data_IF_785826759237
#
_entry.id   IF_785826759237
#
_cell.length_a   1.000
_cell.length_b   1.000
_cell.length_c   1.000
_cell.angle_alpha   90.00
_cell.angle_beta   90.00
_cell.angle_gamma   90.00
#
_symmetry.space_group_name_H-M   'P 1'
#
loop_
_entity.id
_entity.type
_entity.pdbx_description
1 polymer ?
#
# COMPACT_ATOMS: atom_id res chain seq x y z
N UNK A 1 -0.46 -32.15 -33.97
CA UNK A 1 -0.17 -32.02 -32.35
C UNK A 1 -1.66 -31.17 -31.37
N UNK A 2 -1.75 -32.61 -30.92
CA UNK A 2 -3.20 -32.02 -29.95
C UNK A 2 -2.82 -31.16 -29.23
N UNK A 3 -3.84 -30.66 -28.60
CA UNK A 3 -4.19 -29.80 -27.15
C UNK A 3 -2.92 -30.12 -25.88
N UNK A 4 -2.54 -31.85 -25.90
CA UNK A 4 -1.86 -31.97 -24.92
C UNK A 4 -0.24 -32.38 -24.91
N UNK A 5 -0.05 -32.27 -25.94
CA UNK A 5 1.29 -32.28 -26.89
C UNK A 5 1.68 -31.14 -26.89
N UNK A 6 0.67 -29.76 -27.68
CA UNK A 6 0.83 -28.91 -27.31
C UNK A 6 0.78 -27.77 -25.99
N UNK A 7 0.58 -28.35 -24.89
CA UNK A 7 1.07 -27.91 -23.40
C UNK A 7 2.25 -28.36 -22.97
N UNK A 8 2.46 -29.92 -23.41
CA UNK A 8 3.69 -29.93 -23.21
C UNK A 8 5.25 -29.42 -23.82
N UNK A 9 5.08 -28.23 -25.02
CA UNK A 9 5.84 -28.09 -25.63
C UNK A 9 6.21 -26.51 -25.04
N UNK A 10 4.87 -25.97 -25.13
CA UNK A 10 4.69 -24.46 -25.25
C UNK A 10 5.56 -23.91 -24.34
N UNK A 11 6.24 -24.36 -23.80
CA UNK A 11 6.51 -23.28 -22.32
C UNK A 11 8.25 -23.66 -22.72
N UNK A 12 8.74 -24.47 -23.77
CA UNK A 12 10.26 -24.69 -23.92
C UNK A 12 10.00 -23.79 -25.53
N UNK A 13 9.05 -23.28 -25.97
CA UNK A 13 9.09 -23.15 -27.99
C UNK A 13 9.04 -21.58 -27.85
N UNK A 14 10.14 -21.12 -28.39
CA UNK A 14 9.78 -19.52 -28.75
C UNK A 14 9.45 -19.22 -29.97
N UNK A 15 9.65 -19.91 -30.98
CA UNK A 15 9.39 -19.54 -32.15
C UNK A 15 8.13 -20.17 -32.75
N UNK A 16 6.57 -19.91 -33.17
CA UNK A 16 5.95 -20.21 -34.01
C UNK A 16 5.50 -19.88 -35.25
N UNK A 17 6.06 -20.55 -36.29
CA UNK A 17 5.40 -19.69 -37.51
C UNK A 17 4.23 -20.05 -37.83
N UNK A 18 3.69 -19.64 -39.60
CA UNK A 18 2.66 -19.78 -40.07
C UNK A 18 1.12 -20.38 -39.35
N UNK A 19 1.21 -19.76 -38.10
CA UNK A 19 0.34 -20.12 -37.55
C UNK A 19 -1.65 -19.42 -38.01
N UNK A 20 -2.29 -20.16 -37.60
CA UNK A 20 -3.50 -20.24 -38.37
C UNK A 20 -4.27 -18.81 -37.09
N UNK A 21 -5.60 -17.94 -37.04
CA UNK A 21 -6.39 -17.88 -35.83
C UNK A 21 -6.40 -18.82 -34.38
N UNK A 22 -6.86 -20.14 -35.29
CA UNK A 22 -7.34 -20.71 -33.96
C UNK A 22 -5.85 -21.50 -33.02
N UNK A 23 -4.86 -20.97 -34.06
CA UNK A 23 -3.76 -21.51 -33.04
C UNK A 23 -3.26 -20.98 -32.87
N UNK A 24 -3.30 -19.60 -32.40
CA UNK A 24 -3.51 -18.47 -31.66
C UNK A 24 -4.00 -18.92 -30.27
N UNK A 25 -5.12 -19.22 -30.58
CA UNK A 25 -6.30 -18.94 -29.27
C UNK A 25 -5.87 -20.38 -28.29
N UNK A 26 -5.48 -21.19 -29.22
CA UNK A 26 -4.87 -22.71 -28.39
C UNK A 26 -3.56 -22.29 -27.57
N UNK A 27 -2.68 -21.57 -28.42
CA UNK A 27 -1.13 -21.39 -27.66
C UNK A 27 -1.58 -20.30 -26.19
N UNK A 28 -2.25 -19.52 -26.28
CA UNK A 28 -2.69 -18.44 -24.88
C UNK A 28 -2.96 -20.02 -24.34
N UNK A 29 -4.22 -20.37 -24.62
CA UNK A 29 -5.16 -21.74 -23.42
C UNK A 29 -3.92 -22.73 -23.14
N UNK A 30 -3.05 -23.20 -23.60
CA UNK A 30 -1.84 -23.91 -23.42
C UNK A 30 -0.79 -23.36 -22.62
N UNK A 31 -0.34 -21.62 -22.66
CA UNK A 31 0.08 -21.25 -21.90
C UNK A 31 -0.30 -21.16 -20.11
N UNK A 32 -1.96 -20.99 -20.61
CA UNK A 32 -2.48 -20.35 -19.30
C UNK A 32 -2.66 -21.98 -18.71
N UNK A 33 -2.59 -23.19 -19.24
CA UNK A 33 -3.11 -24.06 -18.42
C UNK A 33 -1.88 -24.55 -17.64
N UNK A 34 -0.62 -24.14 -17.88
CA UNK A 34 0.53 -23.86 -16.94
C UNK A 34 0.63 -23.27 -15.64
N UNK A 35 -0.56 -22.02 -15.42
CA UNK A 35 -0.73 -21.12 -14.68
C UNK A 35 0.16 -19.96 -14.67
N UNK A 36 0.54 -19.77 -15.88
CA UNK A 36 1.19 -18.54 -16.43
C UNK A 36 0.24 -17.50 -17.05
N UNK A 37 0.45 -15.95 -16.32
CA UNK A 37 -0.22 -14.84 -16.90
C UNK A 37 0.77 -14.77 -18.62
N UNK A 38 -0.19 -14.46 -19.34
CA UNK A 38 -0.30 -14.18 -20.22
C UNK A 38 -0.79 -13.20 -21.06
N UNK A 39 0.71 -12.40 -22.01
CA UNK A 39 0.03 -11.12 -22.75
C UNK A 39 0.09 -12.37 -23.67
N UNK A 40 -0.83 -11.34 -24.92
CA UNK A 40 -0.97 -11.47 -26.48
C UNK A 40 -0.82 -10.16 -27.32
N UNK A 41 -0.17 -10.04 -28.28
CA UNK A 41 -0.11 -8.34 -29.29
C UNK A 41 -0.69 -9.29 -30.55
N UNK A 42 -1.67 -8.59 -30.97
CA UNK A 42 -2.37 -8.10 -32.37
C UNK A 42 -2.82 -7.29 -32.54
N UNK A 43 -2.91 -6.79 -34.24
CA UNK A 43 -3.45 -6.13 -35.18
C UNK A 43 -4.58 -6.11 -35.96
N UNK A 44 -4.75 -7.44 -35.85
CA UNK A 44 -6.05 -8.38 -36.92
C UNK A 44 -7.07 -8.18 -36.39
N UNK A 45 -8.06 -8.59 -36.67
CA UNK A 45 -9.31 -8.60 -36.36
C UNK A 45 -9.57 -10.11 -36.14
N UNK A 46 -8.59 -11.14 -37.02
CA UNK A 46 -8.21 -12.53 -36.62
C UNK A 46 -7.79 -13.22 -35.39
N UNK A 47 -7.61 -12.09 -34.93
CA UNK A 47 -6.83 -11.66 -33.37
C UNK A 47 -7.32 -11.74 -32.48
N UNK A 48 -8.66 -11.20 -32.47
CA UNK A 48 -9.58 -10.93 -31.98
C UNK A 48 -9.98 -11.55 -30.34
N UNK A 49 -10.15 -12.73 -31.17
CA UNK A 49 -10.08 -14.48 -30.17
C UNK A 49 -9.27 -14.63 -29.20
N UNK A 50 -8.06 -13.96 -29.41
CA UNK A 50 -6.84 -14.55 -28.63
C UNK A 50 -6.71 -13.67 -27.86
N UNK A 51 -6.42 -12.21 -28.40
CA UNK A 51 -6.25 -10.84 -27.82
C UNK A 51 -7.23 -10.89 -26.54
N UNK A 52 -8.57 -11.28 -26.81
CA UNK A 52 -9.90 -11.43 -25.79
C UNK A 52 -9.33 -12.68 -24.83
N UNK A 53 -8.94 -13.80 -24.88
CA UNK A 53 -8.42 -14.64 -23.38
C UNK A 53 -7.47 -14.81 -23.13
N UNK A 54 -6.91 -14.03 -23.79
CA UNK A 54 -5.33 -13.56 -22.90
C UNK A 54 -5.57 -13.37 -21.33
N UNK A 55 -4.67 -13.28 -20.38
CA UNK A 55 -4.80 -12.13 -19.42
C UNK A 55 -4.56 -10.83 -19.42
N UNK A 56 -3.77 -10.47 -20.85
CA UNK A 56 -3.92 -9.11 -21.03
C UNK A 56 -3.61 -8.92 -22.93
N UNK A 57 -4.43 -9.17 -23.57
CA UNK A 57 -5.05 -8.14 -24.81
C UNK A 57 -3.93 -6.78 -25.36
N UNK A 58 -3.29 -7.31 -26.26
CA UNK A 58 -2.28 -5.45 -26.24
C UNK A 58 -2.75 -5.38 -28.45
N UNK A 59 -2.95 -4.85 -28.54
CA UNK A 59 -3.42 -4.00 -29.60
C UNK A 59 -2.63 -2.76 -30.08
N UNK A 60 -1.95 -3.05 -31.58
CA UNK A 60 -1.45 -2.07 -32.17
C UNK A 60 -2.28 -0.93 -32.34
N UNK A 61 -1.81 0.29 -32.22
CA UNK A 61 -2.96 1.68 -31.70
C UNK A 61 -2.54 2.26 -33.42
N UNK A 62 -1.63 2.10 -34.02
CA UNK A 62 -2.03 2.90 -35.62
C UNK A 62 -2.39 1.72 -36.44
N UNK A 63 -1.83 0.63 -36.35
CA UNK A 63 -2.09 -0.11 -37.92
C UNK A 63 -2.81 -1.49 -37.28
N UNK A 64 -3.77 -1.35 -35.84
CA UNK A 64 -4.63 -2.30 -35.44
C UNK A 64 -5.79 -2.26 -35.90
N UNK A 65 -6.28 -3.11 -36.18
CA UNK A 65 -7.73 -2.59 -36.82
C UNK A 65 -8.95 -2.43 -35.28
N UNK A 66 -9.78 -1.50 -35.70
CA UNK A 66 -10.83 -1.39 -34.50
C UNK A 66 -11.34 -2.46 -33.86
N UNK A 67 -11.67 -4.02 -34.29
CA UNK A 67 -11.68 -4.64 -34.03
C UNK A 67 -10.74 -5.20 -32.90
N UNK A 68 -9.31 -5.35 -33.34
CA UNK A 68 -8.51 -5.66 -32.37
C UNK A 68 -8.49 -4.85 -31.14
N UNK A 69 -8.63 -3.53 -31.37
CA UNK A 69 -8.48 -1.78 -30.17
C UNK A 69 -9.75 -2.95 -29.37
N UNK A 70 -10.96 -3.10 -29.37
CA UNK A 70 -11.82 -3.16 -28.90
C UNK A 70 -12.05 -4.78 -27.84
N UNK A 71 -11.01 -5.74 -28.43
CA UNK A 71 -10.56 -6.90 -28.03
C UNK A 71 -9.79 -6.93 -26.70
N UNK A 72 -9.01 -6.11 -27.13
CA UNK A 72 -7.43 -5.37 -25.84
C UNK A 72 -7.82 -4.84 -24.80
N UNK A 73 -7.09 -4.69 -23.58
CA UNK A 73 -7.05 -4.04 -22.72
C UNK A 73 -6.07 -2.89 -22.81
N UNK A 74 -5.01 -3.46 -23.74
CA UNK A 74 -3.95 -2.25 -23.60
C UNK A 74 -4.00 -2.14 -25.17
N UNK A 75 -3.68 -0.76 -25.73
CA UNK A 75 -3.28 0.04 -26.72
C UNK A 75 -2.20 0.74 -27.23
N UNK A 76 -0.90 0.09 -27.67
CA UNK A 76 -0.09 0.57 -28.00
C UNK A 76 0.02 1.79 -28.71
N UNK A 77 -0.40 2.73 -28.31
CA UNK A 77 0.05 4.19 -29.40
C UNK A 77 1.37 4.72 -30.63
N UNK A 78 2.06 4.05 -30.08
CA UNK A 78 3.11 4.08 -30.86
C UNK A 78 3.90 2.67 -31.71
N UNK A 79 3.00 1.63 -31.75
CA UNK A 79 3.06 0.35 -32.66
C UNK A 79 4.58 -0.21 -32.02
N UNK A 80 4.85 0.13 -30.73
CA UNK A 80 6.72 -0.13 -30.07
C UNK A 80 6.55 -1.64 -29.31
N UNK A 81 6.75 -2.50 -29.69
CA UNK A 81 7.32 -3.35 -28.86
C UNK A 81 8.32 -3.42 -26.98
N UNK A 82 9.22 -2.06 -27.47
CA UNK A 82 9.30 -1.57 -26.17
C UNK A 82 8.13 -0.77 -25.16
N UNK A 83 7.26 -0.32 -25.52
CA UNK A 83 6.40 0.12 -24.93
C UNK A 83 5.58 -1.05 -24.00
N UNK A 84 5.63 -2.10 -24.23
CA UNK A 84 4.81 -3.25 -23.45
C UNK A 84 6.03 -3.87 -22.23
N UNK A 85 7.57 -3.71 -22.40
CA UNK A 85 8.37 -3.49 -21.32
C UNK A 85 8.34 -2.68 -20.36
N UNK A 86 7.86 -1.70 -20.76
CA UNK A 86 7.38 -0.23 -20.14
C UNK A 86 6.29 -0.14 -19.23
N UNK A 87 5.25 -0.90 -19.47
CA UNK A 87 4.04 -1.22 -19.46
C UNK A 87 3.70 -2.17 -18.19
N UNK A 88 4.84 -3.27 -18.71
CA UNK A 88 5.08 -4.09 -17.17
C UNK A 88 5.75 -3.60 -16.28
N UNK A 89 7.11 -3.00 -16.24
CA UNK A 89 7.35 -1.83 -15.42
C UNK A 89 6.90 -1.26 -14.66
N UNK A 90 5.55 -0.65 -14.99
CA UNK A 90 4.77 0.45 -14.32
C UNK A 90 3.85 -0.57 -13.53
N UNK A 91 3.16 -1.27 -14.22
CA UNK A 91 2.15 -2.80 -13.28
C UNK A 91 2.89 -3.24 -12.18
N UNK A 92 3.99 -3.43 -12.41
CA UNK A 92 4.97 -4.37 -11.11
C UNK A 92 4.67 -2.99 -10.01
N UNK A 93 5.46 -1.47 -9.87
CA UNK A 93 5.27 -0.29 -9.46
C UNK A 93 4.03 -0.39 -8.94
N UNK A 94 2.61 -0.10 -9.58
CA UNK A 94 1.63 -0.12 -9.11
C UNK A 94 1.05 -1.45 -7.86
N UNK A 95 1.35 -2.16 -8.35
CA UNK A 95 1.20 -3.69 -7.39
C UNK A 95 1.89 -3.58 -6.19
N UNK A 96 3.08 -3.06 -6.12
CA UNK A 96 4.18 -2.58 -4.81
C UNK A 96 3.56 -1.33 -4.40
N UNK A 97 3.21 -0.46 -5.15
CA UNK A 97 2.45 0.70 -4.10
C UNK A 97 1.34 0.49 -3.79
N UNK A 98 0.36 -0.67 -4.05
CA UNK A 98 -1.00 -1.25 -3.74
C UNK A 98 -0.54 -1.65 -2.06
N UNK A 99 0.01 -2.78 -2.23
CA UNK A 99 0.90 -3.43 -0.84
C UNK A 99 1.50 -2.80 -0.28
N UNK A 100 2.43 -1.38 -0.03
CA UNK A 100 2.76 -0.40 0.63
C UNK A 100 1.58 -0.26 1.48
N UNK A 101 0.24 0.59 0.65
CA UNK A 101 -1.00 1.04 1.15
C UNK A 101 -1.91 0.24 1.94
N UNK A 102 -2.28 -0.99 1.70
CA UNK A 102 -2.40 -2.21 2.68
C UNK A 102 -1.57 -2.49 3.51
N UNK A 103 -0.75 -2.55 3.62
CA UNK A 103 0.28 -2.67 5.06
C UNK A 103 0.15 -1.69 5.69
N UNK A 104 0.21 -0.04 5.08
CA UNK A 104 -0.47 0.61 6.07
C UNK A 104 -1.48 1.12 6.89
N UNK A 105 -2.77 0.68 5.75
CA UNK A 105 -4.04 0.93 6.40
C UNK A 105 -4.50 -0.21 6.87
N UNK A 106 -4.17 -1.12 6.84
CA UNK A 106 -5.13 -2.44 7.91
C UNK A 106 -4.15 -2.49 9.60
N UNK A 107 -2.94 -2.26 9.71
CA UNK A 107 -3.22 -1.97 11.00
C UNK A 107 -3.52 -0.87 11.40
N UNK A 108 -3.55 0.64 10.88
CA UNK A 108 -3.74 1.50 11.44
C UNK A 108 -5.31 1.63 12.07
N UNK A 109 -5.98 0.95 10.94
CA UNK A 109 -7.24 0.56 10.80
C UNK A 109 -8.05 -0.11 12.19
N UNK A 110 -7.18 -1.30 12.31
CA UNK A 110 -6.81 -2.08 13.22
C UNK A 110 -6.56 -1.68 14.49
N UNK A 111 -5.77 -0.59 14.41
CA UNK A 111 -5.20 -0.43 15.72
C UNK A 111 -6.08 1.05 16.62
N UNK A 112 -6.96 1.56 15.50
CA UNK A 112 -7.91 2.60 15.90
C UNK A 112 -8.98 2.02 16.67
N UNK A 113 -9.67 1.00 15.56
CA UNK A 113 -10.78 -0.07 15.98
C UNK A 113 -11.10 -0.54 17.46
N UNK A 114 -9.50 -1.28 17.51
CA UNK A 114 -8.97 -2.41 19.23
C UNK A 114 -9.02 -0.95 20.19
N UNK A 115 -8.98 0.37 20.00
CA UNK A 115 -8.69 1.10 21.44
C UNK A 115 -10.13 1.45 21.22
N UNK A 116 -11.12 1.63 20.54
CA UNK A 116 -12.66 1.99 20.82
C UNK A 116 -12.83 0.86 21.21
N UNK A 117 -12.77 -0.70 21.05
CA UNK A 117 -13.29 -2.03 21.08
C UNK A 117 -13.17 -2.23 22.89
N UNK A 118 -11.55 -1.92 22.74
CA UNK A 118 -11.07 -2.07 24.40
C UNK A 118 -11.81 -1.27 25.02
N UNK A 119 -11.97 -0.02 24.99
CA UNK A 119 -12.67 1.19 26.27
C UNK A 119 -14.01 0.72 26.35
N UNK A 120 -14.69 0.27 24.75
CA UNK A 120 -16.09 -0.37 25.08
C UNK A 120 -15.98 -0.85 26.39
N UNK A 121 -15.48 -2.12 25.94
CA UNK A 121 -15.29 -3.82 27.02
C UNK A 121 -14.93 -3.33 28.23
N UNK A 122 -14.28 -2.30 28.52
CA UNK A 122 -13.47 -2.00 29.80
C UNK A 122 -14.68 -0.64 30.52
N UNK A 123 -15.66 -0.63 30.24
CA UNK A 123 -16.70 0.08 30.04
C UNK A 123 -16.32 1.86 30.51
N UNK A 124 -15.42 2.36 30.19
CA UNK A 124 -14.35 3.74 29.89
C UNK A 124 -15.06 4.64 28.87
N UNK A 125 -14.40 5.86 29.42
CA UNK A 125 -14.89 7.14 28.39
C UNK A 125 -13.89 6.74 26.64
N UNK A 126 -15.03 7.07 25.62
CA UNK A 126 -14.22 6.61 24.69
C UNK A 126 -12.74 7.60 24.23
N UNK A 127 -11.60 7.04 24.12
CA UNK A 127 -10.32 7.63 23.73
C UNK A 127 -10.37 9.01 23.30
N UNK A 128 -11.13 8.64 21.91
CA UNK A 128 -11.60 9.51 20.61
C UNK A 128 -13.03 9.11 20.62
N UNK A 129 -13.58 10.53 19.96
CA UNK A 129 -14.90 10.89 19.20
C UNK A 129 -15.19 10.78 17.87
N UNK A 130 -16.19 9.95 17.48
CA UNK A 130 -16.30 10.09 16.17
C UNK A 130 -16.08 10.66 14.99
N UNK A 131 -16.00 12.33 15.54
CA UNK A 131 -15.50 13.20 14.67
C UNK A 131 -14.39 13.33 14.28
N UNK A 132 -13.40 12.90 15.31
CA UNK A 132 -12.16 13.09 15.55
C UNK A 132 -12.03 11.89 14.71
N UNK A 133 -12.56 10.49 14.38
CA UNK A 133 -12.04 9.36 13.53
C UNK A 133 -12.56 9.75 12.43
N UNK A 134 -13.44 10.18 12.24
CA UNK A 134 -13.94 11.13 10.87
C UNK A 134 -12.34 11.32 10.11
N UNK A 135 -11.69 12.76 10.97
CA UNK A 135 -10.88 13.54 10.76
C UNK A 135 -9.77 12.33 10.55
N UNK A 136 -9.56 11.42 10.96
CA UNK A 136 -8.34 10.88 11.15
C UNK A 136 -8.21 9.99 9.33
N UNK A 137 -9.55 9.30 9.13
CA UNK A 137 -9.82 8.46 8.41
C UNK A 137 -9.83 9.46 7.18
N UNK A 138 -10.49 10.20 6.97
CA UNK A 138 -10.57 11.16 5.88
C UNK A 138 -9.95 12.21 5.27
N UNK A 139 -9.27 12.74 6.09
CA UNK A 139 -8.30 13.71 6.08
C UNK A 139 -7.12 13.17 6.20
N UNK A 140 -6.21 12.69 7.11
CA UNK A 140 -4.79 12.18 7.73
C UNK A 140 -4.95 11.23 6.72
N UNK A 141 -5.50 10.21 6.79
CA UNK A 141 -5.19 8.40 6.24
C UNK A 141 -5.82 8.42 4.35
N UNK A 142 -6.15 9.19 3.95
CA UNK A 142 -6.36 9.78 2.41
C UNK A 142 -5.38 10.42 1.68
N UNK A 143 -4.63 11.49 2.97
CA UNK A 143 -3.78 12.05 2.27
C UNK A 143 -2.19 11.78 2.51
N UNK A 144 -1.89 11.06 3.83
CA UNK A 144 -0.57 9.83 3.87
C UNK A 144 -0.89 8.61 3.04
N UNK A 145 -2.03 7.91 2.45
CA UNK A 145 -2.39 7.17 1.93
C UNK A 145 -2.08 7.41 0.36
N UNK A 146 -1.88 8.51 -0.20
CA UNK A 146 -2.15 8.84 -1.64
C UNK A 146 -0.66 8.97 -1.93
N UNK A 147 0.29 9.37 -0.63
CA UNK A 147 1.80 9.80 -0.89
C UNK A 147 2.39 8.52 -1.21
N UNK A 148 1.84 7.14 -0.10
CA UNK A 148 2.16 5.78 -1.01
C UNK A 148 1.12 4.84 -2.38
N UNK A 149 0.58 5.72 -2.67
CA UNK A 149 0.18 5.11 -3.80
C UNK A 149 1.08 5.89 -4.73
N UNK A 150 1.40 7.11 -5.32
CA UNK A 150 2.27 7.65 -5.70
C UNK A 150 4.14 7.45 -5.39
N UNK A 151 4.60 6.51 -5.11
CA UNK A 151 5.99 6.29 -5.08
C UNK A 151 6.46 5.87 -6.25
N UNK A 152 7.89 6.29 -6.38
CA UNK A 152 8.47 6.01 -7.46
C UNK A 152 8.77 4.47 -7.57
N UNK A 153 9.07 3.97 -8.96
CA UNK A 153 9.62 2.76 -9.28
C UNK A 153 10.94 2.43 -8.45
N UNK A 154 10.81 1.53 -8.00
CA UNK A 154 11.76 0.67 -7.19
C UNK A 154 13.05 -0.08 -7.87
N UNK A 155 14.62 0.06 -8.05
CA UNK A 155 15.24 -0.01 -8.79
C UNK A 155 15.76 -0.92 -9.25
N UNK A 156 15.51 -1.89 -8.70
CA UNK A 156 15.21 -3.41 -8.60
C UNK A 156 14.16 -4.03 -8.80
N UNK A 157 13.22 -3.52 -9.67
CA UNK A 157 11.96 -3.96 -10.22
C UNK A 157 11.85 -5.04 -11.14
N UNK A 158 12.80 -4.54 -12.24
CA UNK A 158 12.76 -5.57 -13.22
C UNK A 158 13.59 -6.95 -12.98
N UNK A 159 14.36 -6.93 -12.44
CA UNK A 159 15.19 -7.94 -12.18
C UNK A 159 14.81 -8.91 -10.88
N UNK A 160 13.32 -9.05 -10.41
CA UNK A 160 12.63 -9.90 -9.42
C UNK A 160 11.89 -10.81 -10.73
N UNK A 161 11.50 -11.81 -10.49
CA UNK A 161 10.83 -13.16 -11.64
C UNK A 161 9.52 -12.27 -11.26
N UNK A 162 8.84 -12.94 -12.05
CA UNK A 162 7.32 -12.50 -12.11
C UNK A 162 6.46 -13.15 -11.01
N UNK A 163 5.76 -12.88 -10.49
CA UNK A 163 4.71 -12.59 -9.30
C UNK A 163 4.10 -14.35 -9.69
N UNK A 164 3.79 -15.29 -8.94
CA UNK A 164 2.68 -16.28 -9.23
C UNK A 164 1.52 -15.68 -8.86
N UNK A 165 0.23 -16.66 -10.12
CA UNK A 165 -0.75 -15.94 -9.70
C UNK A 165 -1.63 -16.04 -8.55
N UNK A 166 -1.07 -17.41 -7.78
CA UNK A 166 -1.69 -17.65 -6.22
C UNK A 166 -1.17 -16.91 -5.22
N UNK A 167 -0.10 -16.18 -5.51
CA UNK A 167 0.38 -15.67 -4.25
C UNK A 167 -0.62 -14.82 -3.35
N UNK A 168 -1.04 -14.57 -2.02
CA UNK A 168 -1.78 -14.20 -1.22
C UNK A 168 -0.87 -12.51 -1.42
N UNK A 169 -2.17 -11.83 -1.67
CA UNK A 169 -1.64 -10.19 -1.42
C UNK A 169 -1.20 -10.13 0.61
N UNK A 170 -2.19 -10.99 1.36
CA UNK A 170 -1.84 -10.98 2.96
C UNK A 170 -0.50 -12.54 2.88
N UNK A 171 0.74 -12.08 3.22
CA UNK A 171 1.60 -12.85 3.46
C UNK A 171 1.70 -12.93 5.06
N UNK A 172 1.66 -14.04 5.71
CA UNK A 172 2.14 -14.40 6.73
C UNK A 172 2.98 -12.99 7.81
N UNK A 173 3.93 -12.59 6.99
CA UNK A 173 4.65 -11.84 7.64
C UNK A 173 3.99 -10.30 7.07
N UNK A 174 3.34 -9.95 6.78
CA UNK A 174 1.74 -8.88 6.27
C UNK A 174 1.19 -8.91 7.75
N UNK A 175 0.87 -10.26 8.22
CA UNK A 175 -0.74 -10.75 9.20
C UNK A 175 0.76 -10.17 10.27
N UNK A 176 1.34 -10.91 10.86
CA UNK A 176 2.19 -10.49 11.70
C UNK A 176 2.70 -8.82 12.29
N UNK A 177 3.09 -8.09 11.10
CA UNK A 177 2.94 -6.45 11.19
C UNK A 177 1.88 -6.45 11.15
N UNK A 178 0.89 -6.42 10.93
CA UNK A 178 -0.62 -5.55 10.98
C UNK A 178 -0.97 -6.10 12.84
N UNK A 179 -0.71 -7.70 13.44
CA UNK A 179 -0.53 -7.18 14.67
C UNK A 179 0.38 -6.34 15.70
N UNK A 180 1.51 -6.95 15.12
CA UNK A 180 2.63 -6.16 15.93
C UNK A 180 2.13 -4.60 16.02
N UNK A 181 2.42 -3.84 14.65
CA UNK A 181 1.55 -2.12 14.81
C UNK A 181 -0.06 -2.00 15.44
N UNK A 182 -0.48 -2.86 15.43
CA UNK A 182 -2.18 -2.59 16.23
C UNK A 182 -2.18 -2.69 17.26
N UNK A 183 -1.26 -3.26 17.76
CA UNK A 183 -1.18 -3.37 19.54
C UNK A 183 -0.03 -2.75 19.80
N UNK A 184 0.93 -2.55 19.20
CA UNK A 184 1.55 -0.94 19.70
C UNK A 184 0.69 0.39 19.54
N UNK A 185 -0.33 0.40 18.41
CA UNK A 185 -1.24 1.71 17.96
C UNK A 185 -2.37 1.66 19.64
N UNK A 186 -2.35 0.52 19.50
CA UNK A 186 -3.65 0.53 21.29
C UNK A 186 -2.78 0.99 22.52
N UNK A 187 -1.23 0.32 22.38
CA UNK A 187 -0.57 0.20 23.88
C UNK A 187 -0.21 2.09 23.81
N UNK A 188 -0.14 2.56 22.86
CA UNK A 188 0.51 4.18 22.64
C UNK A 188 -0.83 5.02 22.91
N UNK A 189 -1.95 4.56 21.76
CA UNK A 189 -3.02 5.50 22.07
C UNK A 189 -3.92 5.47 23.44
N UNK A 190 -3.82 4.15 24.22
CA UNK A 190 -4.67 4.11 25.20
C UNK A 190 -3.63 4.56 26.05
N UNK A 191 -2.44 4.21 26.30
CA UNK A 191 -1.60 5.01 27.75
C UNK A 191 -1.30 6.28 27.36
N UNK A 192 -1.31 7.24 26.41
CA UNK A 192 -1.29 8.68 26.41
C UNK A 192 -2.58 8.69 26.92
N UNK A 193 -4.21 7.85 26.79
CA UNK A 193 -5.02 8.59 27.54
C UNK A 193 -5.39 8.26 28.38
N UNK A 194 -4.44 7.03 29.13
CA UNK A 194 -4.83 6.85 30.43
C UNK A 194 -3.81 7.21 31.03
N UNK A 195 -2.83 8.18 31.01
CA UNK A 195 -1.87 9.11 31.46
C UNK A 195 -2.43 10.41 31.63
N UNK A 196 -3.00 11.19 31.02
CA UNK A 196 -3.61 12.37 30.96
C UNK A 196 -5.26 12.37 31.81
N UNK A 197 -5.64 11.46 32.09
CA UNK A 197 -7.02 10.98 32.78
C UNK A 197 -6.22 10.66 34.30
N UNK A 198 -5.20 10.24 34.26
CA UNK A 198 -4.11 9.80 35.55
C UNK A 198 -3.87 11.49 36.06
N UNK A 199 -3.11 12.11 35.54
CA UNK A 199 -2.80 14.00 36.05
C UNK A 199 -3.97 14.94 36.25
N UNK A 200 -5.29 13.78 35.53
CA UNK A 200 -6.39 14.74 36.33
C UNK A 200 -6.99 15.91 34.78
N UNK A 201 -6.27 15.62 33.84
CA UNK A 201 -6.67 16.34 32.91
C UNK A 201 -8.50 16.28 32.60
N UNK A 202 -8.33 17.70 31.87
CA UNK A 202 -9.85 17.27 31.10
C UNK A 202 -9.87 16.04 30.33
N UNK A 203 -11.64 15.77 30.36
CA UNK A 203 -11.94 14.50 28.71
C UNK A 203 -11.80 15.15 27.32
N UNK A 204 -12.00 16.38 27.27
CA UNK A 204 -11.18 16.58 25.88
C UNK A 204 -10.04 16.99 25.82
N UNK A 205 -8.88 17.25 26.88
CA UNK A 205 -7.74 17.79 26.84
C UNK A 205 -7.14 15.85 27.01
N UNK A 206 -7.68 14.90 27.46
CA UNK A 206 -7.41 13.47 26.89
C UNK A 206 -7.92 13.10 25.69
N UNK A 207 -8.56 13.28 25.29
CA UNK A 207 -9.32 12.77 23.67
C UNK A 207 -7.96 13.52 22.78
N UNK A 208 -7.84 15.10 22.47
CA UNK A 208 -7.13 15.46 22.04
C UNK A 208 -5.65 15.11 22.11
N UNK A 209 -5.07 14.43 22.62
CA UNK A 209 -3.72 13.62 23.21
C UNK A 209 -3.81 12.38 22.59
N UNK A 210 -5.13 11.29 22.45
CA UNK A 210 -5.17 10.23 21.92
C UNK A 210 -5.57 10.60 20.70
N UNK A 211 -5.74 11.33 19.81
CA UNK A 211 -5.98 11.88 18.88
C UNK A 211 -4.69 12.24 17.93
N UNK A 212 -4.07 12.96 18.97
CA UNK A 212 -2.39 13.45 18.14
C UNK A 212 -1.26 12.51 18.40
N UNK A 213 -1.78 11.61 19.45
CA UNK A 213 -1.06 10.29 19.16
C UNK A 213 -1.26 9.16 18.39
N UNK A 214 -2.54 9.24 17.95
CA UNK A 214 -2.77 8.53 16.73
C UNK A 214 -2.06 8.84 15.23
N UNK A 215 -2.36 10.80 14.88
CA UNK A 215 -1.69 11.16 13.64
C UNK A 215 -0.07 10.54 13.57
N UNK A 216 0.41 10.88 15.21
CA UNK A 216 1.58 11.27 15.01
C UNK A 216 2.42 9.57 14.88
N UNK A 217 1.77 8.56 15.34
CA UNK A 217 1.90 7.12 14.76
C UNK A 217 1.64 6.89 13.22
N UNK A 218 0.32 7.47 12.76
CA UNK A 218 0.52 7.05 10.97
C UNK A 218 1.41 7.71 10.85
N UNK A 219 1.91 9.12 10.93
CA UNK A 219 3.03 9.99 10.44
C UNK A 219 4.57 9.02 10.46
N UNK A 220 4.83 8.61 11.62
CA UNK A 220 6.00 7.30 11.80
C UNK A 220 6.45 6.05 11.20
N UNK A 221 4.39 6.03 10.70
CA UNK A 221 4.39 4.91 10.49
C UNK A 221 4.18 4.34 8.97
N UNK A 222 4.34 5.51 8.46
CA UNK A 222 4.16 6.12 6.86
C UNK A 222 5.63 6.11 6.36
N UNK A 223 6.39 6.53 7.12
CA UNK A 223 8.50 6.25 7.17
C UNK A 223 8.63 4.89 7.31
N UNK A 224 8.14 3.81 7.95
CA UNK A 224 8.56 2.48 7.87
C UNK A 224 7.78 2.02 6.58
N UNK A 225 6.63 2.17 6.29
CA UNK A 225 6.72 1.46 4.69
C UNK A 225 6.54 1.69 3.98
N UNK A 226 6.75 3.06 3.36
CA UNK A 226 7.99 3.21 2.38
C UNK A 226 9.14 2.28 2.03
N UNK A 227 9.62 1.66 3.33
CA UNK A 227 10.72 0.89 3.20
C UNK A 227 11.02 -0.05 3.43
N UNK A 228 9.42 -0.65 2.84
CA UNK A 228 9.03 -2.24 3.72
C UNK A 228 10.38 -3.28 3.01
N UNK A 229 10.92 -3.16 1.87
CA UNK A 229 11.70 -4.41 1.65
C UNK A 229 13.22 -4.19 1.40
N UNK A 230 13.46 -2.85 2.82
CA UNK A 230 14.59 -2.25 2.56
C UNK A 230 15.45 -1.68 4.05
N UNK A 231 16.18 -0.65 4.33
CA UNK A 231 16.61 -0.29 5.57
C UNK A 231 15.87 1.29 5.86
N UNK A 232 14.97 1.78 7.03
CA UNK A 232 14.64 3.08 6.96
C UNK A 232 15.32 3.73 6.87
N UNK A 233 16.56 3.65 7.56
CA UNK A 233 17.69 5.12 8.04
C UNK A 233 18.48 5.23 6.69
N UNK A 234 18.26 4.97 5.80
CA UNK A 234 19.02 5.27 4.62
C UNK A 234 18.82 6.87 4.21
N UNK A 235 19.74 7.65 3.63
CA UNK A 235 19.74 8.93 3.33
C UNK A 235 18.65 9.08 2.45
N UNK A 236 18.65 8.34 1.47
CA UNK A 236 17.85 8.12 0.51
C UNK A 236 16.45 8.02 0.79
N UNK A 237 16.27 7.10 2.45
CA UNK A 237 14.95 7.22 2.79
C UNK A 237 14.37 8.05 3.34
N UNK A 238 15.30 8.52 4.10
CA UNK A 238 14.83 10.00 5.15
C UNK A 238 14.34 11.09 4.08
N UNK A 239 15.41 11.59 2.46
CA UNK A 239 15.22 12.44 1.86
C UNK A 239 13.49 12.39 1.63
N UNK A 240 13.06 11.20 1.39
CA UNK A 240 11.33 11.73 0.84
C UNK A 240 11.51 11.44 -0.70
N UNK A 241 10.35 11.40 -0.86
CA UNK A 241 9.83 12.02 -2.06
C UNK A 241 9.25 13.42 -1.77
N UNK A 242 9.25 14.84 -2.75
CA UNK A 242 8.65 15.82 -2.34
C UNK A 242 7.20 15.54 -2.03
N UNK A 243 6.14 14.72 -2.62
CA UNK A 243 5.16 14.18 -2.66
C UNK A 243 5.05 14.16 -1.23
N UNK A 244 5.91 13.03 -0.58
CA UNK A 244 5.93 12.46 1.35
C UNK A 244 5.41 13.92 2.31
N UNK A 245 6.70 14.74 1.82
CA UNK A 245 7.03 15.49 2.98
C UNK A 245 5.90 16.63 2.67
N UNK A 246 5.37 17.09 1.19
CA UNK A 246 4.61 18.24 1.22
C UNK A 246 2.94 17.63 1.81
N UNK A 247 2.79 16.40 1.89
CA UNK A 247 1.63 15.55 2.52
C UNK A 247 1.96 15.67 3.83
N UNK A 248 3.11 15.20 4.37
CA UNK A 248 3.10 15.43 6.01
C UNK A 248 3.49 16.44 6.66
N UNK A 249 3.81 17.41 5.60
CA UNK A 249 3.82 18.92 6.03
C UNK A 249 2.76 19.49 6.12
N UNK A 250 1.65 19.14 5.31
CA UNK A 250 0.14 19.67 5.26
C UNK A 250 -0.81 19.18 6.16
N UNK A 251 -0.25 17.63 6.45
CA UNK A 251 -1.13 17.04 7.34
C UNK A 251 -0.71 17.60 9.30
N UNK A 252 0.51 17.80 9.02
CA UNK A 252 0.73 17.94 10.32
C UNK A 252 0.44 19.93 10.93
N UNK A 253 0.37 20.85 9.81
CA UNK A 253 -0.03 21.61 9.93
C UNK A 253 -1.88 21.45 10.18
N UNK A 254 -2.56 20.84 9.36
CA UNK A 254 -3.61 20.72 9.82
C UNK A 254 -4.17 20.08 10.69
N UNK A 255 -2.83 19.40 11.40
CA UNK A 255 -3.57 18.89 12.79
C UNK A 255 -3.22 20.28 13.77
N UNK A 256 -1.88 20.63 13.89
CA UNK A 256 -1.72 22.06 14.69
C UNK A 256 -2.92 23.12 14.47
N UNK A 257 -3.63 23.04 13.57
CA UNK A 257 -5.40 23.43 13.19
C UNK A 257 -6.13 23.30 13.91
N UNK A 258 -6.66 21.99 13.90
CA UNK A 258 -7.38 21.10 15.03
C UNK A 258 -6.84 21.01 16.35
N UNK A 259 -5.51 21.25 17.20
CA UNK A 259 -5.33 21.40 17.60
C UNK A 259 -5.39 22.31 18.87
N UNK A 260 -5.03 23.89 17.91
CA UNK A 260 -4.77 25.33 18.64
C UNK A 260 -5.84 25.98 17.76
N UNK A 261 -6.50 25.42 16.68
CA UNK A 261 -7.18 27.09 16.52
C UNK A 261 -8.72 27.05 17.28
N UNK A 262 -9.53 27.98 17.71
CA UNK A 262 -10.50 27.95 18.43
C UNK A 262 -12.06 27.46 18.03
N UNK A 263 -11.95 28.16 16.51
CA UNK A 263 -13.16 27.41 15.33
C UNK A 263 -13.13 25.86 15.31
N UNK A 264 -11.73 25.41 14.91
CA UNK A 264 -11.95 23.91 14.90
C UNK A 264 -11.87 22.98 16.06
N UNK A 265 -11.42 23.77 17.34
CA UNK A 265 -11.41 23.35 18.50
C UNK A 265 -13.15 23.03 18.67
N UNK A 266 -14.18 23.99 18.53
CA UNK A 266 -15.50 24.23 18.73
C UNK A 266 -15.89 22.84 17.78
N UNK A 267 -15.48 22.46 16.72
CA UNK A 267 -16.44 21.18 15.88
C UNK A 267 -15.74 20.24 16.31
N UNK A 268 -14.05 19.71 16.68
CA UNK A 268 -13.84 18.54 16.95
C UNK A 268 -13.76 18.19 18.36
N UNK A 269 -13.99 19.20 19.46
CA UNK A 269 -13.98 18.80 20.93
C UNK A 269 -12.90 18.59 20.98
N UNK A 270 -11.85 19.54 20.75
CA UNK A 270 -10.57 19.26 21.17
C UNK A 270 -9.84 20.91 22.02
N UNK A 271 -9.10 20.36 22.64
CA UNK A 271 -8.39 21.03 23.43
C UNK A 271 -6.93 21.75 23.23
N UNK A 272 -6.49 22.84 23.53
CA UNK A 272 -4.99 22.97 23.48
C UNK A 272 -4.06 21.81 24.35
N UNK A 273 -2.66 21.47 23.39
CA UNK A 273 -1.70 20.62 24.16
C UNK A 273 -0.87 21.04 25.12
N UNK A 274 -0.72 21.02 26.05
CA UNK A 274 0.70 21.79 26.74
C UNK A 274 1.84 21.26 26.06
N UNK A 275 2.83 22.04 25.87
CA UNK A 275 3.94 21.81 25.05
C UNK A 275 4.71 20.77 25.42
N UNK A 276 4.62 20.14 26.91
CA UNK A 276 5.72 18.96 27.67
C UNK A 276 4.55 17.69 26.67
N UNK A 277 3.36 17.93 26.72
CA UNK A 277 2.65 16.70 26.75
C UNK A 277 2.66 16.41 25.30
N UNK A 278 3.00 17.42 24.33
CA UNK A 278 3.00 17.50 23.14
C UNK A 278 4.98 16.49 22.47
N UNK A 279 5.57 17.01 23.20
CA UNK A 279 7.17 16.46 23.45
C UNK A 279 6.83 14.75 23.52
N UNK A 280 5.88 15.00 24.70
CA UNK A 280 5.90 13.27 25.31
C UNK A 280 4.94 12.20 24.51
N UNK A 281 4.31 13.23 23.46
CA UNK A 281 3.52 12.40 21.89
C UNK A 281 4.52 12.10 21.34
N UNK A 282 5.22 13.26 20.55
CA UNK A 282 6.51 12.75 19.55
C UNK A 282 7.19 11.63 20.06
N UNK A 283 7.86 11.94 21.55
CA UNK A 283 8.61 10.74 22.18
C UNK A 283 8.41 9.25 21.73
N UNK A 284 6.85 9.44 22.50
CA UNK A 284 6.44 7.82 21.99
C UNK A 284 6.21 7.54 20.57
N UNK A 285 6.17 7.93 19.36
CA UNK A 285 6.19 8.16 18.57
C UNK A 285 7.52 7.68 18.12
N UNK A 286 8.51 8.50 17.97
CA UNK A 286 9.84 8.06 17.56
C UNK A 286 10.29 6.77 18.30
N UNK A 287 9.50 6.52 19.49
CA UNK A 287 9.82 5.34 20.27
C UNK A 287 9.01 3.94 19.98
N UNK A 288 7.81 3.93 19.28
CA UNK A 288 7.14 3.33 18.41
C UNK A 288 8.07 2.82 16.98
N UNK A 289 8.25 4.02 16.12
CA UNK A 289 9.58 4.08 14.84
C UNK A 289 10.41 3.22 15.15
N UNK A 290 11.12 3.21 16.28
CA UNK A 290 12.61 2.57 16.61
C UNK A 290 11.79 1.25 16.74
N UNK A 291 10.94 0.78 17.67
CA UNK A 291 10.09 -0.52 18.35
C UNK A 291 10.22 -1.65 16.48
N UNK A 292 9.55 -0.97 16.02
CA UNK A 292 9.28 -1.65 14.23
C UNK A 292 10.40 -1.77 13.55
N UNK A 293 11.39 -1.00 13.55
CA UNK A 293 12.55 -0.99 12.61
C UNK A 293 13.64 -2.12 13.78
N UNK A 294 13.93 -2.14 14.78
CA UNK A 294 14.36 -2.89 15.62
C UNK A 294 13.94 -4.46 14.95
N UNK A 295 12.06 -4.48 15.25
CA UNK A 295 11.85 -5.48 14.60
C UNK A 295 12.35 -6.21 13.31
N UNK A 296 12.01 -4.90 11.81
CA UNK A 296 12.12 -5.27 10.81
C UNK A 296 14.19 -5.93 10.63
N UNK A 297 14.94 -5.03 11.39
CA UNK A 297 16.34 -5.58 10.91
C UNK A 297 16.60 -6.88 11.91
N UNK A 298 15.77 -7.21 12.71
CA UNK A 298 16.36 -8.51 13.45
C UNK A 298 15.57 -9.68 12.29
N UNK A 299 14.07 -9.11 11.52
CA UNK A 299 13.53 -10.43 10.74
C UNK A 299 14.39 -10.11 9.64
N UNK A 300 15.17 -9.77 9.39
CA UNK A 300 15.90 -9.59 8.16
C UNK A 300 17.19 -9.98 8.20
N UNK A 301 17.76 -9.71 9.29
CA UNK A 301 19.11 -10.93 9.67
C UNK A 301 18.80 -12.01 9.88
N UNK A 302 17.61 -12.66 10.46
CA UNK A 302 17.24 -14.62 10.78
C UNK A 302 17.26 -14.58 9.38
N UNK A 303 16.94 -14.05 8.23
CA UNK A 303 16.45 -14.44 7.07
C UNK A 303 17.79 -14.46 5.81
N UNK A 304 19.05 -14.03 6.65
CA UNK A 304 20.19 -14.09 5.99
C UNK A 304 20.83 -15.08 6.25
N UNK A 305 20.52 -15.97 7.60
CA UNK A 305 21.27 -16.85 8.29
C UNK A 305 20.69 -18.32 7.72
N UNK A 306 19.40 -18.52 7.20
CA UNK A 306 19.06 -19.42 6.74
C UNK A 306 18.74 -19.30 5.38
#
# INVERSE_FOLDING_TARGET
MDDTELAAIVVDTDIFARTSPEHKLRLVMALQSHGLTVAMTGDGVNDAPALKRADAGIAMGQKGSEAAKEASELVLADDNFASIAAAVREGRTVYDNIKKVISWTLPTNAGESLTIVVALFLGMALPITAVQILWVNLITGITLGVALAFEPTEGDTMKRPPRPRNQSLLSGELIWHVILVSILFLAAVFGIYSYAVDKGYSPELARTMAVNMLVVLEIFHLFFIRNIYGTSLTWKAIRGTQVVWATVLAITAAQFAVTYLPPLQQVFGTQEVPFVEGVIIIAVGVMFFAIIEVEKQLRLAYRRMN
#
